data_IF_656198515696
#
_entry.id   IF_656198515696
#
_cell.length_a   1.000
_cell.length_b   1.000
_cell.length_c   1.000
_cell.angle_alpha   90.00
_cell.angle_beta   90.00
_cell.angle_gamma   90.00
#
_symmetry.space_group_name_H-M   'P 1'
#
loop_
_entity.id
_entity.type
_entity.pdbx_description
1 polymer ?
#
# COMPACT_ATOMS: atom_id res chain seq x y z
N UNK A 1 10.56 2.80 20.34
CA UNK A 1 11.50 4.13 19.75
C UNK A 1 11.23 4.36 18.59
N UNK A 2 10.96 5.54 18.04
CA UNK A 2 10.53 6.13 16.49
C UNK A 2 11.73 5.75 15.94
N UNK A 3 11.98 5.24 14.74
CA UNK A 3 12.93 5.66 13.60
C UNK A 3 13.18 6.32 13.35
N UNK A 4 12.31 7.97 13.85
CA UNK A 4 12.61 9.21 13.61
C UNK A 4 14.22 9.70 13.74
N UNK A 5 14.72 8.95 15.01
CA UNK A 5 15.65 9.59 15.82
C UNK A 5 16.89 9.56 14.84
N UNK A 6 16.90 8.75 14.11
CA UNK A 6 18.33 7.85 13.18
C UNK A 6 18.63 8.86 11.98
N UNK A 7 17.97 9.64 11.13
CA UNK A 7 18.52 10.17 10.13
C UNK A 7 19.27 11.21 10.45
N UNK A 8 18.98 12.07 11.34
CA UNK A 8 19.59 13.49 11.76
C UNK A 8 20.00 13.51 13.09
N UNK A 9 20.08 12.20 13.99
CA UNK A 9 20.62 12.33 15.29
C UNK A 9 22.00 12.48 15.47
N UNK A 10 23.20 12.74 14.76
CA UNK A 10 24.37 13.19 14.59
C UNK A 10 24.27 14.88 13.95
N UNK A 11 23.65 15.08 13.54
CA UNK A 11 23.49 16.69 13.12
C UNK A 11 23.01 17.43 14.51
N UNK A 12 23.99 18.33 14.78
CA UNK A 12 23.06 19.60 15.66
C UNK A 12 22.16 20.27 16.06
N UNK A 13 21.29 20.24 16.91
CA UNK A 13 20.27 21.04 16.93
C UNK A 13 20.70 22.78 16.43
N UNK A 14 21.40 23.38 16.81
CA UNK A 14 21.54 24.47 16.12
C UNK A 14 21.79 24.31 14.61
N UNK A 15 22.16 23.61 13.86
CA UNK A 15 22.83 23.51 12.16
C UNK A 15 20.94 23.39 11.48
N UNK A 16 20.47 22.62 12.70
CA UNK A 16 18.96 21.94 11.85
C UNK A 16 18.35 23.40 12.27
N UNK A 17 18.61 24.52 13.19
CA UNK A 17 17.62 25.70 13.23
C UNK A 17 17.85 26.70 12.31
N UNK A 18 19.32 26.90 11.81
CA UNK A 18 19.79 27.75 11.39
C UNK A 18 19.97 27.92 9.78
N UNK A 19 20.08 26.11 9.56
CA UNK A 19 19.86 26.04 7.84
C UNK A 19 18.74 25.46 7.47
N UNK A 20 17.66 25.79 6.85
CA UNK A 20 16.87 25.06 6.72
C UNK A 20 16.71 24.47 5.51
N UNK A 21 18.11 24.20 4.67
CA UNK A 21 18.25 23.46 3.43
C UNK A 21 18.32 22.13 4.22
N UNK A 22 18.81 21.52 5.65
CA UNK A 22 19.33 20.58 6.36
C UNK A 22 17.87 19.71 6.35
N UNK A 23 17.03 20.47 7.38
CA UNK A 23 15.33 19.52 7.20
C UNK A 23 14.50 19.16 6.29
N UNK A 24 14.87 20.07 5.30
CA UNK A 24 14.00 19.85 4.06
C UNK A 24 14.99 18.42 3.26
N UNK A 25 16.23 18.49 3.53
CA UNK A 25 17.20 16.76 2.91
C UNK A 25 16.93 16.04 3.39
N UNK A 26 16.88 16.05 4.71
CA UNK A 26 16.21 14.94 5.88
C UNK A 26 14.66 14.49 5.41
N UNK A 27 13.78 15.28 5.55
CA UNK A 27 12.66 15.14 4.74
C UNK A 27 12.17 14.25 3.61
N UNK A 28 13.19 14.60 2.42
CA UNK A 28 13.37 14.08 1.38
C UNK A 28 14.04 12.32 1.43
N UNK A 29 15.24 12.45 2.57
CA UNK A 29 15.73 11.20 3.05
C UNK A 29 14.69 10.48 3.17
N UNK A 30 13.86 10.93 4.11
CA UNK A 30 12.71 9.99 5.41
C UNK A 30 11.98 9.58 4.17
N UNK A 31 11.20 10.16 3.12
CA UNK A 31 10.22 9.86 2.14
C UNK A 31 10.79 8.90 1.44
N UNK A 32 11.86 9.19 1.03
CA UNK A 32 12.45 8.13 -0.26
C UNK A 32 12.83 6.50 0.63
N UNK A 33 12.99 6.80 1.77
CA UNK A 33 12.96 5.25 2.18
C UNK A 33 11.80 4.69 2.47
N UNK A 34 10.51 5.28 3.09
CA UNK A 34 9.52 5.32 3.22
C UNK A 34 8.75 4.64 2.04
N UNK A 35 9.22 5.39 0.87
CA UNK A 35 8.74 4.78 -0.54
C UNK A 35 9.10 3.48 -1.30
N UNK A 36 10.48 3.39 -0.82
CA UNK A 36 11.55 1.73 -1.12
C UNK A 36 10.19 1.04 -0.35
N UNK A 37 10.39 0.99 0.83
CA UNK A 37 9.32 0.57 2.05
C UNK A 37 8.22 0.00 1.73
N UNK A 38 7.79 1.14 0.89
CA UNK A 38 6.25 0.89 0.44
C UNK A 38 6.28 -0.12 -1.07
N UNK A 39 7.13 -0.12 -1.77
CA UNK A 39 7.01 -0.27 -2.83
C UNK A 39 7.22 -2.04 -2.25
N UNK A 40 8.50 -2.31 -1.76
CA UNK A 40 9.00 -3.77 -1.58
C UNK A 40 7.55 -4.22 -0.70
N UNK A 41 7.52 -3.91 0.24
CA UNK A 41 6.04 -4.30 0.73
C UNK A 41 4.77 -5.09 0.14
N UNK A 42 4.47 -4.08 -1.34
CA UNK A 42 3.41 -3.75 -2.12
C UNK A 42 3.78 -5.28 -3.22
N UNK A 43 4.88 -5.01 -3.38
CA UNK A 43 6.07 -6.43 -4.33
C UNK A 43 5.51 -8.00 -3.82
N UNK A 44 5.99 -7.86 -2.29
CA UNK A 44 6.00 -8.90 -2.09
C UNK A 44 4.39 -9.55 -1.48
N UNK A 45 3.37 -8.27 -1.10
CA UNK A 45 2.30 -8.99 -0.76
C UNK A 45 1.41 -9.11 -2.33
N UNK A 46 1.81 -8.30 -3.18
CA UNK A 46 1.37 -9.09 -4.50
C UNK A 46 1.94 -10.75 -5.06
N UNK A 47 2.65 -10.74 -4.64
CA UNK A 47 3.79 -12.22 -4.89
C UNK A 47 2.85 -13.41 -4.41
N UNK A 48 2.78 -13.20 -2.79
CA UNK A 48 2.39 -13.70 -1.65
C UNK A 48 0.90 -14.29 -2.24
N UNK A 49 0.24 -13.04 -2.64
CA UNK A 49 -1.08 -13.35 -3.00
C UNK A 49 -1.48 -13.66 -4.32
N UNK A 50 -0.52 -13.71 -5.26
CA UNK A 50 -0.60 -14.10 -6.51
C UNK A 50 -0.02 -16.18 -6.53
N UNK A 51 0.84 -16.88 -5.54
CA UNK A 51 0.68 -17.80 -5.17
C UNK A 51 -0.18 -18.30 -4.56
N UNK A 52 -0.89 -17.65 -4.03
CA UNK A 52 -2.82 -18.24 -3.43
C UNK A 52 -3.51 -18.10 -4.68
N UNK A 53 -3.36 -17.05 -5.10
CA UNK A 53 -4.81 -17.64 -6.18
C UNK A 53 -3.97 -18.16 -7.52
N UNK A 54 -3.51 -18.75 -7.35
CA UNK A 54 -2.68 -20.05 -8.15
C UNK A 54 -3.13 -21.08 -7.60
N UNK A 55 -2.94 -21.52 -6.36
CA UNK A 55 -3.01 -22.05 -5.66
C UNK A 55 -4.61 -22.75 -5.69
N UNK A 56 -5.35 -21.47 -5.71
CA UNK A 56 -6.72 -21.27 -5.65
C UNK A 56 -7.30 -21.95 -6.65
N UNK A 57 -7.05 -21.57 -7.91
CA UNK A 57 -7.71 -21.99 -9.17
C UNK A 57 -7.08 -23.22 -9.38
N UNK A 58 -6.01 -23.94 -9.07
CA UNK A 58 -5.26 -25.45 -9.21
C UNK A 58 -6.27 -25.96 -8.31
N UNK A 59 -6.86 -25.62 -6.89
CA UNK A 59 -8.07 -26.73 -6.41
C UNK A 59 -9.38 -26.63 -6.67
N UNK A 60 -9.78 -25.77 -7.56
CA UNK A 60 -10.93 -26.05 -8.07
C UNK A 60 -11.86 -26.97 -8.61
N UNK A 61 -12.93 -28.05 -8.62
CA UNK A 61 -13.27 -29.12 -9.36
C UNK A 61 -13.89 -28.89 -10.13
N UNK A 62 -14.26 -29.45 -11.07
CA UNK A 62 -15.12 -29.38 -12.35
C UNK A 62 -16.58 -29.14 -11.43
N UNK A 63 -17.01 -28.82 -10.87
CA UNK A 63 -18.55 -29.28 -9.91
C UNK A 63 -19.03 -27.53 -10.02
N UNK A 64 -17.58 -26.99 -9.56
CA UNK A 64 -18.00 -25.17 -9.42
C UNK A 64 -17.34 -24.53 -10.60
N UNK A 65 -18.22 -23.53 -10.99
CA UNK A 65 -18.11 -22.18 -11.61
C UNK A 65 -16.58 -21.88 -11.23
N UNK A 66 -15.57 -22.13 -12.30
CA UNK A 66 -14.49 -21.39 -12.01
C UNK A 66 -14.15 -19.60 -12.18
N UNK A 67 -15.66 -19.52 -13.48
CA UNK A 67 -15.61 -17.92 -13.51
C UNK A 67 -16.66 -17.35 -11.80
N UNK A 68 -17.84 -17.84 -11.57
CA UNK A 68 -17.95 -17.66 -9.84
C UNK A 68 -17.37 -17.21 -9.13
N UNK A 69 -16.37 -18.49 -8.93
CA UNK A 69 -15.66 -18.21 -7.88
C UNK A 69 -14.62 -17.19 -8.01
N UNK A 70 -13.82 -16.62 -9.44
CA UNK A 70 -13.32 -15.64 -9.44
C UNK A 70 -13.91 -14.16 -9.26
N UNK A 71 -15.26 -14.17 -9.89
CA UNK A 71 -15.97 -13.24 -9.74
C UNK A 71 -16.18 -12.39 -8.18
N UNK A 72 -16.50 -13.77 -7.42
CA UNK A 72 -17.28 -13.30 -6.28
C UNK A 72 -15.77 -13.15 -4.89
N UNK A 73 -14.84 -13.23 -5.06
CA UNK A 73 -13.34 -13.50 -4.70
C UNK A 73 -12.63 -11.90 -4.76
N UNK A 74 -12.62 -11.71 -6.28
CA UNK A 74 -12.15 -10.54 -7.00
C UNK A 74 -12.63 -9.48 -6.82
N UNK A 75 -14.11 -9.74 -6.59
CA UNK A 75 -15.12 -8.34 -5.50
C UNK A 75 -14.94 -8.14 -4.36
N UNK A 76 -14.52 -9.36 -3.11
CA UNK A 76 -14.28 -9.47 -1.76
C UNK A 76 -13.30 -8.43 -1.78
N UNK A 77 -12.06 -8.48 -2.23
CA UNK A 77 -10.77 -8.46 -2.79
C UNK A 77 -10.64 -7.05 -3.02
N UNK A 78 -11.05 -6.61 -3.89
CA UNK A 78 -11.26 -4.84 -4.43
C UNK A 78 -12.23 -4.22 -3.57
N UNK A 79 -13.40 -4.55 -2.82
CA UNK A 79 -13.92 -4.02 -2.28
C UNK A 79 -12.95 -3.47 -0.73
N UNK A 80 -12.24 -4.52 -0.24
CA UNK A 80 -11.42 -4.10 0.78
C UNK A 80 -10.58 -2.91 0.56
N UNK A 81 -9.72 -3.30 -0.81
CA UNK A 81 -9.19 -2.35 -1.50
C UNK A 81 -10.14 -0.61 -1.40
N UNK A 82 -10.68 -0.98 -2.18
CA UNK A 82 -11.80 0.48 -2.50
C UNK A 82 -12.45 1.31 -1.16
N UNK A 83 -12.50 0.30 0.14
CA UNK A 83 -12.94 0.88 1.19
C UNK A 83 -11.65 2.19 1.65
N UNK A 84 -10.47 1.64 1.40
CA UNK A 84 -9.16 2.22 2.40
C UNK A 84 -9.22 3.37 0.94
N UNK A 85 -9.57 3.01 0.14
CA UNK A 85 -9.31 4.45 -0.76
C UNK A 85 -10.17 5.32 -0.55
N UNK A 86 -11.42 4.84 -0.51
CA UNK A 86 -12.43 6.00 0.07
C UNK A 86 -12.14 7.18 1.16
N UNK A 87 -11.67 5.84 2.39
CA UNK A 87 -10.58 6.32 3.51
C UNK A 87 -9.82 7.57 3.68
N UNK A 88 -8.94 7.01 2.56
CA UNK A 88 -8.26 7.53 2.12
C UNK A 88 -7.84 9.06 1.12
N UNK A 89 -9.51 9.43 0.58
CA UNK A 89 -9.91 10.00 -0.20
C UNK A 89 -10.39 11.32 0.65
N UNK A 90 -11.02 10.85 1.48
CA UNK A 90 -11.71 11.35 2.44
C UNK A 90 -10.81 12.56 3.51
N UNK A 91 -9.52 11.52 3.74
CA UNK A 91 -8.41 12.17 4.65
C UNK A 91 -7.58 13.25 3.90
N UNK A 92 -7.70 13.38 2.64
CA UNK A 92 -7.13 13.76 1.70
C UNK A 92 -7.70 15.22 1.69
N UNK A 93 -9.31 15.26 1.91
CA UNK A 93 -9.54 16.22 1.79
C UNK A 93 -9.97 17.25 3.20
N UNK A 94 -9.87 16.75 3.81
CA UNK A 94 -9.36 17.38 5.18
C UNK A 94 -8.26 18.11 5.34
N UNK A 95 -7.23 18.10 4.44
CA UNK A 95 -5.44 18.54 4.59
C UNK A 95 -5.99 20.16 4.39
N UNK A 96 -6.35 20.30 3.41
CA UNK A 96 -6.28 22.05 3.05
C UNK A 96 -7.69 22.86 3.69
N UNK A 97 -8.47 21.79 4.82
CA UNK A 97 -9.35 22.60 5.89
C UNK A 97 -8.56 22.73 7.59
N UNK A 98 -7.69 22.36 7.26
CA UNK A 98 -6.86 22.42 8.74
C UNK A 98 -6.50 24.11 8.61
N UNK A 99 -6.29 25.21 9.52
CA UNK A 99 -6.01 26.44 9.96
C UNK A 99 -4.44 26.40 10.34
N UNK A 100 -4.03 25.93 10.62
CA UNK A 100 -2.72 25.63 11.18
C UNK A 100 -1.66 25.12 10.07
N UNK A 101 -0.41 25.01 9.92
CA UNK A 101 0.91 23.95 9.80
C UNK A 101 0.50 22.65 10.36
N UNK A 102 0.45 22.61 11.63
CA UNK A 102 1.49 21.57 12.13
C UNK A 102 -0.39 20.61 11.97
N UNK A 103 -1.57 20.87 11.82
CA UNK A 103 -2.74 20.34 11.61
C UNK A 103 -2.49 19.45 10.17
N UNK A 104 -2.47 20.63 9.34
CA UNK A 104 -2.12 19.87 8.38
C UNK A 104 -1.24 19.02 7.49
N UNK A 105 0.26 18.95 8.00
CA UNK A 105 1.25 18.14 8.32
C UNK A 105 0.44 17.03 9.11
N UNK A 106 0.32 16.83 9.82
CA UNK A 106 -0.85 15.81 10.55
C UNK A 106 -1.75 15.04 9.83
N UNK A 107 -2.95 15.92 9.15
CA UNK A 107 -3.58 15.29 8.03
C UNK A 107 -3.02 14.95 7.36
N UNK A 108 -1.94 15.18 6.79
CA UNK A 108 -1.08 14.75 5.30
C UNK A 108 -0.60 13.79 5.64
N UNK A 109 0.18 13.56 7.11
CA UNK A 109 0.43 12.17 7.49
C UNK A 109 -0.57 10.60 7.60
N UNK A 110 -1.87 10.86 8.19
CA UNK A 110 -2.63 9.91 8.16
C UNK A 110 -3.31 10.08 6.85
N UNK A 111 -3.70 10.58 5.82
CA UNK A 111 -3.87 10.38 4.52
C UNK A 111 -2.81 9.78 3.62
N UNK A 112 -1.70 9.86 3.90
CA UNK A 112 -0.42 9.37 3.12
C UNK A 112 -0.27 8.02 3.91
N UNK A 113 -0.44 7.24 5.38
CA UNK A 113 -0.84 5.94 5.91
C UNK A 113 -2.29 5.05 5.38
N UNK A 114 -3.08 6.10 5.14
CA UNK A 114 -4.41 5.34 4.15
C UNK A 114 -4.03 4.95 3.07
N UNK A 115 -3.49 5.84 2.27
CA UNK A 115 -3.10 5.76 0.58
C UNK A 115 -2.11 4.40 0.75
N UNK A 116 -1.62 4.17 1.62
CA UNK A 116 -0.31 3.20 1.92
C UNK A 116 -1.25 1.98 1.86
N UNK A 117 -2.24 1.75 2.68
CA UNK A 117 -3.15 0.47 3.03
C UNK A 117 -3.58 0.80 2.10
N UNK A 118 -4.38 1.69 1.12
CA UNK A 118 -4.97 0.99 -0.14
C UNK A 118 -4.24 0.51 -1.15
N UNK A 119 -3.15 0.82 -1.55
CA UNK A 119 -2.25 0.52 -2.45
C UNK A 119 -1.67 -0.81 -1.94
N UNK A 120 -1.37 -1.54 -1.17
CA UNK A 120 -1.29 -3.14 -0.09
C UNK A 120 -2.18 -3.53 -0.86
N UNK A 121 -3.53 -3.23 -0.47
CA UNK A 121 -4.98 -4.20 -0.61
C UNK A 121 -5.01 -4.18 -2.20
N UNK A 122 -4.72 -3.25 -2.90
CA UNK A 122 -4.97 -3.37 -4.25
C UNK A 122 -3.68 -3.94 -4.67
N UNK A 123 -2.65 -4.42 -4.36
CA UNK A 123 -1.58 -5.29 -4.52
C UNK A 123 -1.97 -6.23 -4.18
N UNK A 124 -2.91 -7.00 -3.08
CA UNK A 124 -3.03 -8.59 -3.15
C UNK A 124 -4.18 -8.43 -3.64
N UNK A 125 -5.25 -7.82 -4.12
CA UNK A 125 -6.27 -7.94 -5.55
C UNK A 125 -5.49 -8.39 -6.45
N UNK A 126 -4.65 -7.48 -6.99
CA UNK A 126 -4.22 -7.82 -8.42
C UNK A 126 -3.31 -8.80 -8.32
N UNK A 127 -2.56 -9.08 -7.51
CA UNK A 127 -1.87 -10.35 -7.38
C UNK A 127 -2.84 -11.71 -7.40
N UNK A 128 -3.49 -11.54 -6.54
CA UNK A 128 -4.41 -12.84 -6.91
C UNK A 128 -4.92 -12.73 -7.99
N UNK A 129 -5.67 -12.13 -8.59
CA UNK A 129 -6.26 -12.55 -9.88
C UNK A 129 -5.07 -12.74 -11.17
N UNK A 130 -3.87 -12.50 -11.13
CA UNK A 130 -3.17 -12.78 -11.71
C UNK A 130 -2.64 -14.18 -11.57
N UNK A 131 -2.54 -14.64 -10.07
CA UNK A 131 -2.22 -16.06 -10.19
C UNK A 131 -3.49 -16.53 -10.43
N UNK A 132 -4.81 -16.80 -9.95
CA UNK A 132 -5.94 -17.48 -10.54
C UNK A 132 -5.85 -17.40 -11.86
N UNK A 133 -5.32 -16.57 -12.50
CA UNK A 133 -5.50 -16.71 -14.23
C UNK A 133 -4.38 -17.43 -14.85
N UNK A 134 -3.27 -17.61 -13.92
CA UNK A 134 -2.60 -18.72 -14.45
C UNK A 134 -2.28 -19.99 -14.04
N UNK A 135 -2.81 -20.09 -12.85
CA UNK A 135 -3.63 -21.55 -12.24
C UNK A 135 -4.54 -22.31 -13.51
N UNK A 136 -5.73 -21.83 -13.81
CA UNK A 136 -7.01 -21.52 -15.00
C UNK A 136 -6.41 -21.80 -15.97
N UNK A 137 -5.17 -21.61 -16.28
CA UNK A 137 -4.88 -21.56 -18.09
C UNK A 137 -3.57 -23.01 -17.81
N UNK A 138 -2.97 -22.94 -16.72
CA UNK A 138 -2.44 -24.45 -16.53
C UNK A 138 -3.04 -25.30 -16.59
N UNK A 139 -4.25 -24.90 -16.04
CA UNK A 139 -5.40 -26.54 -15.60
C UNK A 139 -5.96 -26.90 -17.05
N UNK A 140 -6.30 -26.25 -17.72
CA UNK A 140 -6.49 -26.14 -19.04
C UNK A 140 -5.90 -26.56 -19.97
N UNK A 141 -4.50 -26.35 -20.25
CA UNK A 141 -3.46 -26.94 -20.69
C UNK A 141 -2.63 -28.63 -20.38
N UNK A 142 -3.04 -28.83 -19.06
CA UNK A 142 -3.10 -30.61 -18.91
C UNK A 142 -4.17 -31.75 -18.87
#
# INVERSE_FOLDING_TARGET
MSKDKELGSEIPAFVKKYVPAVNRGLAWAKYGKEKGEGTANKAAAFQDSRDEGFQAASAVSSDMSAEDIFEVASKEMWSVANEYTDQAKILAMEINKQKDKEARDNALGLARVAARKAGLHAAVAAGWEKGWKEGIEKKSQN
#
